data_IF_270375930193
#
_entry.id   IF_270375930193
#
_cell.length_a   1.000
_cell.length_b   1.000
_cell.length_c   1.000
_cell.angle_alpha   90.00
_cell.angle_beta   90.00
_cell.angle_gamma   90.00
#
_symmetry.space_group_name_H-M   'P 1'
#
loop_
_entity.id
_entity.type
_entity.pdbx_description
1 polymer ?
#
# COMPACT_ATOMS: atom_id res chain seq x y z
N UNK A 1 5.14 17.71 7.23
CA UNK A 1 3.94 18.12 6.00
C UNK A 1 2.63 16.67 6.09
N UNK A 2 1.68 17.07 6.41
CA UNK A 2 0.24 16.40 6.89
C UNK A 2 0.43 15.25 4.94
N UNK A 3 0.48 13.97 5.18
CA UNK A 3 -0.31 13.45 4.04
C UNK A 3 -1.20 13.35 3.64
N UNK A 4 -1.48 13.67 2.51
CA UNK A 4 -2.77 13.93 1.93
C UNK A 4 -3.38 12.23 1.92
N UNK A 5 -4.99 12.49 2.60
CA UNK A 5 -5.29 10.71 2.36
C UNK A 5 -5.75 10.23 0.58
N UNK A 6 -5.99 8.83 0.95
CA UNK A 6 -6.47 8.24 -0.53
C UNK A 6 -7.56 9.15 -0.71
N UNK A 7 -8.62 9.39 -0.30
CA UNK A 7 -9.67 10.16 -0.38
C UNK A 7 -9.97 11.23 -1.19
N UNK A 8 -8.88 12.71 -0.40
CA UNK A 8 -8.41 13.45 -0.67
C UNK A 8 -7.71 13.58 -2.61
N UNK A 9 -6.92 13.01 -2.36
CA UNK A 9 -6.19 12.26 -3.72
C UNK A 9 -6.88 12.05 -4.55
N UNK A 10 -7.61 11.11 -4.24
CA UNK A 10 -8.72 10.66 -5.85
C UNK A 10 -9.43 11.61 -5.91
N UNK A 11 -10.40 12.44 -5.15
CA UNK A 11 -11.03 13.63 -5.14
C UNK A 11 -10.11 14.55 -6.38
N UNK A 12 -9.35 14.67 -5.86
CA UNK A 12 -8.24 16.06 -6.13
C UNK A 12 -7.67 15.03 -8.02
N UNK A 13 -7.88 13.75 -8.17
CA UNK A 13 -7.54 13.41 -9.31
C UNK A 13 -8.73 13.64 -10.24
N UNK A 14 -9.95 12.97 -9.86
CA UNK A 14 -11.20 13.64 -10.32
C UNK A 14 -11.32 14.49 -10.99
N UNK A 15 -10.80 15.83 -10.17
CA UNK A 15 -10.91 17.14 -10.56
C UNK A 15 -10.28 17.83 -11.61
N UNK A 16 -8.79 17.39 -11.90
CA UNK A 16 -7.40 16.83 -12.36
C UNK A 16 -7.82 16.82 -14.00
N UNK A 17 -8.71 15.12 -13.81
CA UNK A 17 -8.80 14.84 -15.17
C UNK A 17 -10.06 15.12 -15.89
N UNK A 18 -11.38 15.87 -15.20
CA UNK A 18 -12.73 16.62 -15.41
C UNK A 18 -11.82 17.91 -16.54
N UNK A 19 -10.69 18.78 -15.74
CA UNK A 19 -10.14 19.97 -16.32
C UNK A 19 -9.77 19.48 -17.28
N UNK A 20 -8.92 18.34 -17.37
CA UNK A 20 -7.96 17.99 -19.13
C UNK A 20 -8.98 17.36 -19.84
N UNK A 21 -9.82 16.78 -19.63
CA UNK A 21 -10.29 15.68 -20.80
C UNK A 21 -11.00 16.44 -21.96
N UNK A 22 -11.24 17.79 -22.01
CA UNK A 22 -11.64 18.31 -23.27
C UNK A 22 -10.48 19.28 -23.57
N UNK A 23 -9.32 19.38 -22.76
CA UNK A 23 -8.47 20.76 -23.49
C UNK A 23 -7.96 20.36 -25.15
N UNK A 24 -7.04 21.15 -25.77
CA UNK A 24 -6.86 20.63 -27.15
C UNK A 24 -5.70 21.31 -27.08
N UNK A 25 -5.01 22.34 -26.63
CA UNK A 25 -3.95 23.23 -26.37
C UNK A 25 -2.55 22.38 -26.15
N UNK A 26 -1.76 22.26 -26.78
CA UNK A 26 -0.52 21.06 -26.41
C UNK A 26 0.82 21.91 -25.90
N UNK A 27 1.50 22.79 -26.16
CA UNK A 27 2.67 23.29 -25.89
C UNK A 27 2.69 23.90 -23.98
N UNK A 28 2.10 25.02 -24.47
CA UNK A 28 1.81 25.76 -23.36
C UNK A 28 1.08 25.41 -21.68
N UNK A 29 0.45 24.18 -22.55
CA UNK A 29 -0.22 23.65 -21.44
C UNK A 29 0.60 22.22 -20.73
N UNK A 30 1.67 22.03 -21.63
CA UNK A 30 2.55 20.38 -21.26
C UNK A 30 2.97 20.97 -19.69
N UNK A 31 3.65 21.89 -19.50
CA UNK A 31 4.27 22.27 -18.25
C UNK A 31 2.80 22.68 -17.23
N UNK A 32 2.02 23.02 -17.49
CA UNK A 32 0.45 23.53 -16.37
C UNK A 32 0.24 22.19 -15.97
N UNK A 33 -0.26 21.04 -17.20
CA UNK A 33 -0.65 20.07 -16.80
C UNK A 33 0.41 19.26 -15.72
N UNK A 34 1.49 19.62 -15.71
CA UNK A 34 2.20 18.49 -15.02
C UNK A 34 2.68 19.27 -13.93
N UNK A 35 1.98 20.59 -13.82
CA UNK A 35 2.24 21.51 -11.94
C UNK A 35 1.03 20.65 -11.87
N UNK A 36 -0.01 20.77 -12.23
CA UNK A 36 -1.41 20.54 -11.91
C UNK A 36 -1.30 18.59 -11.81
N UNK A 37 -0.67 18.05 -12.09
CA UNK A 37 -0.27 16.36 -12.21
C UNK A 37 0.08 16.06 -10.63
N UNK A 38 1.13 16.82 -9.92
CA UNK A 38 1.89 16.87 -8.93
C UNK A 38 0.90 17.22 -7.87
N UNK A 39 -0.15 18.80 -7.75
CA UNK A 39 -0.56 19.30 -7.03
C UNK A 39 -2.14 18.19 -6.26
N UNK A 40 -2.25 17.10 -7.61
CA UNK A 40 -3.44 16.12 -7.23
C UNK A 40 -2.32 15.28 -6.13
N UNK A 41 -1.08 14.89 -5.48
CA UNK A 41 -0.30 14.76 -4.81
C UNK A 41 0.23 15.61 -3.80
N UNK A 42 -0.42 16.81 -3.51
CA UNK A 42 -0.56 17.74 -2.82
C UNK A 42 1.59 18.37 -2.95
N UNK A 43 1.64 17.82 -3.86
CA UNK A 43 3.40 18.47 -3.76
C UNK A 43 3.71 18.83 -4.94
N UNK A 44 4.24 20.50 -4.87
CA UNK A 44 4.41 21.37 -5.77
C UNK A 44 5.64 20.63 -6.93
N UNK A 45 5.29 20.42 -8.11
CA UNK A 45 6.64 20.24 -8.98
C UNK A 45 7.74 20.60 -8.61
N UNK A 46 7.51 22.15 -8.69
CA UNK A 46 9.02 23.07 -8.51
C UNK A 46 10.08 22.48 -7.07
N UNK A 47 9.48 22.12 -6.13
CA UNK A 47 9.87 21.34 -5.07
C UNK A 47 11.28 20.32 -5.36
N UNK A 48 10.42 19.62 -6.41
CA UNK A 48 11.21 17.98 -6.20
C UNK A 48 11.95 17.95 -7.72
N UNK A 49 10.88 18.84 -9.08
CA UNK A 49 11.51 18.06 -10.38
C UNK A 49 12.05 19.69 -11.33
N UNK A 50 12.92 19.40 -12.07
CA UNK A 50 12.92 20.54 -12.96
C UNK A 50 12.28 19.92 -14.57
N UNK A 51 11.89 21.19 -15.16
CA UNK A 51 11.26 21.15 -16.50
C UNK A 51 12.84 21.13 -17.85
N UNK A 52 12.57 20.28 -18.68
CA UNK A 52 13.63 21.17 -19.93
C UNK A 52 14.91 20.88 -19.03
N UNK A 53 14.97 19.28 -18.76
CA UNK A 53 17.10 19.50 -17.68
C UNK A 53 17.85 18.74 -19.13
N UNK A 54 18.66 20.09 -19.52
CA UNK A 54 19.94 19.59 -20.37
C UNK A 54 20.31 18.13 -20.04
N UNK A 55 20.52 17.46 -20.88
CA UNK A 55 21.47 15.66 -20.71
C UNK A 55 22.55 15.15 -21.73
N UNK A 56 23.29 14.99 -21.46
CA UNK A 56 24.41 14.21 -22.36
C UNK A 56 23.38 12.98 -22.79
N UNK A 57 22.91 12.54 -24.47
CA UNK A 57 22.37 11.40 -24.76
C UNK A 57 23.78 10.81 -25.33
N UNK A 58 23.16 9.68 -25.91
CA UNK A 58 24.16 8.77 -26.27
C UNK A 58 24.74 9.19 -27.85
N UNK A 59 26.25 8.96 -28.29
CA UNK A 59 26.77 9.73 -28.88
C UNK A 59 26.96 11.84 -28.95
N UNK A 60 27.23 11.73 -27.62
CA UNK A 60 27.53 12.77 -26.75
C UNK A 60 26.62 14.08 -27.54
N UNK A 61 25.26 13.92 -27.96
CA UNK A 61 24.47 14.91 -28.39
C UNK A 61 23.76 15.33 -27.04
N UNK A 62 23.11 16.56 -27.20
CA UNK A 62 22.62 17.22 -26.47
C UNK A 62 21.60 17.17 -26.28
N UNK A 63 20.50 16.57 -25.37
CA UNK A 63 19.21 16.33 -25.25
C UNK A 63 18.38 17.45 -24.10
N UNK A 64 17.04 17.32 -23.89
CA UNK A 64 16.00 17.61 -22.85
C UNK A 64 15.37 17.03 -22.17
N UNK A 65 15.15 16.77 -20.88
CA UNK A 65 13.69 15.83 -20.44
C UNK A 65 13.01 16.96 -19.82
N UNK A 66 11.47 16.56 -20.68
CA UNK A 66 10.89 17.21 -20.41
C UNK A 66 10.67 17.36 -18.96
N UNK A 67 10.28 16.53 -18.02
CA UNK A 67 10.39 16.45 -16.73
C UNK A 67 11.37 15.78 -15.78
N UNK A 68 12.26 15.91 -15.49
CA UNK A 68 13.13 14.72 -14.08
C UNK A 68 13.21 15.64 -12.51
N UNK A 69 12.89 14.25 -11.75
CA UNK A 69 13.05 14.41 -10.97
C UNK A 69 13.82 13.16 -10.30
N UNK A 70 15.58 13.79 -10.02
CA UNK A 70 16.29 12.80 -10.08
C UNK A 70 16.09 11.68 -8.82
N UNK A 71 16.66 10.95 -9.29
CA UNK A 71 16.15 9.41 -8.64
C UNK A 71 15.06 8.86 -8.51
N UNK A 72 13.90 9.25 -8.77
CA UNK A 72 12.60 9.18 -8.96
C UNK A 72 11.84 8.54 -9.95
N UNK A 73 11.93 9.98 -11.03
CA UNK A 73 10.92 10.12 -12.19
C UNK A 73 11.60 10.96 -12.96
N UNK A 74 11.47 10.09 -15.10
CA UNK A 74 11.96 10.67 -15.90
C UNK A 74 10.22 11.54 -16.41
N UNK A 75 10.17 11.80 -16.80
CA UNK A 75 8.58 12.06 -18.00
C UNK A 75 9.60 12.28 -19.22
N UNK A 76 8.77 11.62 -20.23
CA UNK A 76 8.41 12.22 -21.73
C UNK A 76 7.43 12.42 -22.04
N UNK A 77 6.82 13.63 -23.07
CA UNK A 77 5.51 13.96 -23.56
C UNK A 77 5.85 14.00 -25.13
N UNK A 78 4.51 13.52 -25.87
CA UNK A 78 4.54 13.90 -27.41
C UNK A 78 3.03 14.68 -27.32
N UNK A 79 3.07 15.07 -28.66
CA UNK A 79 1.75 15.87 -29.09
C UNK A 79 0.64 14.61 -29.04
N UNK A 80 -0.14 14.82 -29.23
CA UNK A 80 -1.87 13.84 -29.03
C UNK A 80 -1.33 12.86 -29.82
N UNK A 81 -1.69 11.62 -30.24
CA UNK A 81 -1.16 10.75 -31.14
C UNK A 81 -0.17 10.04 -31.64
N UNK A 82 1.06 10.84 -30.75
CA UNK A 82 2.42 10.58 -31.60
C UNK A 82 2.47 8.76 -30.94
N UNK A 83 3.95 8.27 -31.64
CA UNK A 83 4.53 7.04 -30.94
C UNK A 83 5.05 7.26 -29.36
N UNK A 84 4.58 6.54 -28.93
CA UNK A 84 5.20 6.65 -27.20
C UNK A 84 5.98 5.48 -27.11
N UNK A 85 6.60 4.64 -28.19
CA UNK A 85 7.29 3.60 -27.74
C UNK A 85 8.75 4.89 -28.17
N UNK A 86 8.79 5.46 -29.26
CA UNK A 86 9.94 6.29 -29.48
C UNK A 86 10.41 7.54 -28.18
N UNK A 87 9.04 7.89 -27.61
CA UNK A 87 9.28 8.33 -26.24
C UNK A 87 9.83 7.38 -25.21
N UNK A 88 9.48 6.35 -25.13
CA UNK A 88 10.27 5.35 -24.14
C UNK A 88 11.78 5.01 -24.46
N UNK A 89 12.09 5.23 -25.75
CA UNK A 89 13.77 4.99 -26.20
C UNK A 89 14.16 5.93 -26.03
N UNK A 90 13.54 6.94 -26.30
CA UNK A 90 14.14 8.53 -26.41
C UNK A 90 14.68 8.56 -24.51
N UNK A 91 13.91 8.68 -23.21
CA UNK A 91 14.22 8.29 -22.18
C UNK A 91 15.41 7.25 -21.66
N UNK A 92 15.06 6.12 -22.19
CA UNK A 92 16.28 5.48 -21.83
C UNK A 92 18.01 6.03 -22.40
N UNK A 93 17.73 6.49 -23.48
CA UNK A 93 19.27 7.15 -24.00
C UNK A 93 19.65 8.83 -22.84
N UNK A 94 18.89 8.91 -22.08
CA UNK A 94 19.67 9.93 -21.31
C UNK A 94 20.53 9.25 -19.77
N UNK A 95 20.09 8.19 -19.91
CA UNK A 95 20.58 7.26 -18.92
C UNK A 95 22.48 7.25 -18.52
N UNK A 96 22.48 7.15 -20.32
CA UNK A 96 23.97 7.52 -20.78
C UNK A 96 24.38 8.74 -19.35
N UNK A 97 24.11 9.89 -19.76
CA UNK A 97 24.02 11.20 -19.15
C UNK A 97 23.90 11.47 -18.12
N UNK A 98 22.93 10.40 -16.90
CA UNK A 98 22.94 10.81 -15.75
C UNK A 98 24.33 9.96 -14.39
N UNK A 99 24.09 10.67 -13.57
CA UNK A 99 25.13 10.09 -12.23
C UNK A 99 23.71 9.18 -11.84
N UNK A 100 24.78 8.01 -10.98
CA UNK A 100 24.20 6.75 -10.63
C UNK A 100 23.00 7.39 -9.60
N UNK A 101 22.96 8.40 -8.77
CA UNK A 101 21.80 8.97 -7.59
C UNK A 101 21.37 9.07 -8.56
N UNK A 102 21.21 10.08 -9.83
CA UNK A 102 20.41 10.65 -10.65
C UNK A 102 19.18 9.68 -11.37
N UNK A 103 19.63 8.64 -11.93
CA UNK A 103 18.91 6.96 -12.47
C UNK A 103 17.75 7.57 -11.68
N UNK A 104 16.39 7.55 -12.56
CA UNK A 104 14.97 7.36 -12.12
C UNK A 104 14.56 6.07 -11.56
N UNK A 105 13.91 5.21 -10.86
CA UNK A 105 13.20 4.88 -10.81
C UNK A 105 12.27 4.12 -11.51
N UNK A 106 11.41 5.61 -11.99
CA UNK A 106 9.95 5.50 -12.45
C UNK A 106 10.39 6.31 -14.16
N UNK A 107 9.80 5.41 -15.16
CA UNK A 107 9.57 6.64 -16.36
C UNK A 107 8.00 6.73 -16.41
N UNK A 108 7.74 7.85 -16.82
CA UNK A 108 6.22 8.19 -17.37
C UNK A 108 6.20 9.09 -18.99
N UNK A 109 5.75 8.12 -19.73
CA UNK A 109 5.59 8.85 -21.39
C UNK A 109 4.03 9.16 -21.33
N UNK A 110 3.87 10.32 -22.13
CA UNK A 110 2.11 10.06 -22.25
C UNK A 110 2.33 11.41 -23.86
N UNK A 111 1.04 11.44 -24.42
CA UNK A 111 0.69 12.08 -25.38
C UNK A 111 -1.04 12.94 -24.80
N UNK A 112 -1.01 13.33 -23.53
CA UNK A 112 -2.12 13.71 -23.41
C UNK A 112 -3.19 12.80 -22.95
N UNK A 113 -3.34 11.80 -24.18
CA UNK A 113 -4.40 10.77 -24.07
C UNK A 113 -4.20 9.37 -23.44
N UNK A 114 -3.00 9.18 -23.76
CA UNK A 114 -2.17 7.83 -23.10
C UNK A 114 -1.02 7.89 -22.33
N UNK A 115 -1.53 6.87 -21.42
CA UNK A 115 -0.28 6.71 -20.42
C UNK A 115 0.50 6.15 -20.07
N UNK A 116 1.50 5.70 -20.23
CA UNK A 116 2.74 4.35 -20.08
C UNK A 116 3.09 4.87 -19.28
N UNK A 117 3.30 4.26 -17.49
CA UNK A 117 4.20 4.05 -16.47
C UNK A 117 5.33 2.61 -16.50
N UNK A 118 6.27 3.17 -16.51
CA UNK A 118 7.47 2.06 -16.08
C UNK A 118 8.10 1.85 -14.43
N UNK A 119 7.95 0.68 -14.09
CA UNK A 119 8.26 1.00 -12.41
C UNK A 119 9.89 -0.07 -13.10
N UNK A 120 11.27 0.67 -13.17
CA UNK A 120 12.02 0.16 -13.52
C UNK A 120 12.85 -0.71 -12.24
N UNK A 121 12.64 -0.40 -11.44
CA UNK A 121 13.33 -1.64 -10.39
C UNK A 121 12.14 -3.08 -10.01
N UNK A 122 11.17 -2.46 -10.21
CA UNK A 122 10.19 -4.14 -10.37
C UNK A 122 9.98 -4.20 -11.65
N UNK A 123 10.43 -3.93 -13.02
CA UNK A 123 10.47 -4.49 -13.96
C UNK A 123 8.45 -4.32 -14.32
N UNK A 124 8.09 -3.59 -13.98
CA UNK A 124 6.43 -3.50 -14.61
C UNK A 124 5.93 -2.49 -15.39
N UNK A 125 5.30 -2.52 -16.01
CA UNK A 125 4.19 -1.35 -17.12
C UNK A 125 3.11 -1.50 -16.66
N UNK A 126 2.53 -0.49 -17.10
CA UNK A 126 1.36 -0.11 -17.08
C UNK A 126 0.70 1.21 -18.10
N UNK A 127 -0.21 0.63 -19.23
CA UNK A 127 -0.60 1.76 -19.94
C UNK A 127 -2.01 1.69 -20.01
N UNK A 128 -2.27 2.90 -19.62
CA UNK A 128 -3.81 3.73 -19.61
C UNK A 128 -4.05 4.83 -20.14
N UNK A 129 -5.47 5.02 -20.34
CA UNK A 129 -5.88 6.19 -21.53
C UNK A 129 -6.22 7.04 -20.58
N UNK A 130 -6.62 8.65 -20.13
CA UNK A 130 -6.66 9.38 -19.03
C UNK A 130 -7.87 9.64 -18.52
N UNK A 131 -8.65 9.23 -19.27
CA UNK A 131 -10.16 9.39 -19.30
C UNK A 131 -10.14 7.69 -17.59
N UNK A 132 -9.57 7.34 -17.45
CA UNK A 132 -9.26 6.66 -16.59
C UNK A 132 -7.93 6.65 -15.64
N UNK A 133 -7.63 7.84 -15.64
CA UNK A 133 -6.46 8.20 -14.75
C UNK A 133 -6.94 8.15 -13.47
N UNK A 134 -8.19 8.60 -13.07
CA UNK A 134 -8.40 8.35 -11.35
C UNK A 134 -8.45 6.84 -10.86
N UNK A 135 -8.90 6.11 -11.83
CA UNK A 135 -8.97 4.60 -11.43
C UNK A 135 -7.52 4.08 -11.49
N UNK A 136 -6.50 4.84 -11.85
CA UNK A 136 -5.09 4.15 -12.16
C UNK A 136 -3.94 5.45 -10.61
N UNK A 137 -5.07 5.97 -10.41
CA UNK A 137 -4.05 7.33 -9.12
C UNK A 137 -3.32 6.30 -8.15
N UNK A 138 -3.39 5.13 -8.04
CA UNK A 138 -2.78 5.05 -6.83
C UNK A 138 -1.00 4.24 -7.57
N UNK A 139 -1.09 4.04 -8.71
CA UNK A 139 0.53 3.81 -9.60
C UNK A 139 1.31 4.80 -9.39
N UNK A 140 0.80 5.93 -9.16
CA UNK A 140 1.59 7.37 -8.55
C UNK A 140 1.59 7.84 -7.45
N UNK A 141 1.59 6.88 -6.36
CA UNK A 141 1.46 7.14 -5.42
C UNK A 141 2.86 7.47 -4.42
N UNK A 142 4.21 7.31 -5.04
CA UNK A 142 5.00 7.58 -4.49
C UNK A 142 5.33 8.95 -5.33
N UNK A 143 4.58 9.88 -5.80
CA UNK A 143 4.48 11.42 -5.55
C UNK A 143 4.24 11.83 -4.28
N UNK A 144 3.26 11.33 -3.93
CA UNK A 144 2.74 11.76 -2.22
C UNK A 144 3.63 11.20 -1.38
N UNK A 145 4.90 10.50 -1.23
CA UNK A 145 5.56 10.07 -0.94
C UNK A 145 5.16 8.52 -0.01
N UNK A 146 3.78 7.93 -0.65
CA UNK A 146 3.01 6.41 -0.49
C UNK A 146 4.24 6.08 -1.22
N UNK A 147 5.25 5.58 -0.34
CA UNK A 147 6.05 4.04 -1.09
C UNK A 147 4.83 3.44 -1.24
N UNK A 148 4.76 2.80 -2.23
CA UNK A 148 4.58 1.58 -2.77
C UNK A 148 5.40 0.47 -1.63
N UNK A 149 4.24 0.12 -0.62
CA UNK A 149 4.37 -1.21 -0.07
C UNK A 149 4.15 -1.83 -1.41
N UNK A 150 5.18 -2.18 -2.33
CA UNK A 150 5.16 -3.68 -3.01
C UNK A 150 4.86 -4.68 -1.56
N UNK A 151 3.47 -5.05 -1.51
CA UNK A 151 3.67 -6.86 -0.79
C UNK A 151 4.98 -7.25 -2.23
N UNK A 152 5.92 -6.89 -1.70
CA UNK A 152 7.20 -7.62 -1.68
C UNK A 152 6.60 -9.18 -1.41
N UNK A 153 6.85 -9.65 -2.81
CA UNK A 153 6.06 -11.21 -2.24
C UNK A 153 5.52 -11.47 -0.65
N UNK A 154 4.99 -11.25 -0.04
CA UNK A 154 4.35 -11.43 1.48
C UNK A 154 5.36 -12.33 1.89
N UNK A 155 6.33 -12.06 2.55
CA UNK A 155 7.65 -12.50 3.02
C UNK A 155 7.14 -14.06 3.02
N UNK A 156 7.86 -14.72 3.00
CA UNK A 156 8.25 -16.43 3.17
C UNK A 156 6.80 -17.29 4.26
N UNK A 157 6.98 -16.46 5.34
CA UNK A 157 6.28 -16.30 6.77
C UNK A 157 4.92 -16.15 6.21
N UNK A 158 4.74 -14.64 5.82
CA UNK A 158 3.42 -14.13 5.58
C UNK A 158 2.24 -15.16 4.58
N UNK A 159 3.30 -15.82 3.46
CA UNK A 159 2.36 -16.78 2.89
C UNK A 159 2.12 -17.70 3.76
N UNK A 160 3.37 -18.36 4.55
CA UNK A 160 2.99 -19.80 5.15
C UNK A 160 1.99 -19.33 6.42
N UNK A 161 1.84 -17.94 7.00
CA UNK A 161 0.83 -17.78 7.66
C UNK A 161 -0.58 -18.00 7.03
N UNK A 162 -0.37 -17.07 5.92
CA UNK A 162 -2.06 -17.43 5.40
C UNK A 162 -2.32 -18.70 4.91
N UNK A 163 -1.48 -19.32 4.62
CA UNK A 163 -1.69 -20.87 4.23
C UNK A 163 -2.21 -21.72 5.90
N UNK A 164 -1.24 -21.24 6.95
CA UNK A 164 -1.50 -22.13 8.40
C UNK A 164 -3.20 -21.25 8.81
N UNK A 165 -3.24 -19.92 8.47
CA UNK A 165 -4.63 -19.75 8.70
C UNK A 165 -5.31 -20.52 7.85
N UNK A 166 -5.65 -20.69 6.94
CA UNK A 166 -6.21 -21.59 5.73
C UNK A 166 -6.47 -23.15 6.27
N UNK A 167 -5.69 -23.52 6.76
CA UNK A 167 -5.15 -24.71 7.11
C UNK A 167 -6.19 -24.90 8.17
N UNK A 168 -5.57 -23.99 9.52
CA UNK A 168 -6.81 -24.01 10.66
C UNK A 168 -8.11 -23.96 10.35
N UNK A 169 -8.74 -22.86 9.44
CA UNK A 169 -10.02 -22.93 9.01
C UNK A 169 -10.58 -24.34 8.29
N UNK A 170 -9.84 -24.82 7.24
CA UNK A 170 -9.98 -26.35 6.78
C UNK A 170 -10.57 -27.30 7.83
N UNK A 171 -9.65 -27.11 9.01
CA UNK A 171 -9.67 -28.31 9.94
C UNK A 171 -10.57 -28.36 10.80
N UNK A 172 -10.99 -26.85 11.61
CA UNK A 172 -12.20 -26.21 12.12
C UNK A 172 -13.76 -26.70 11.26
N UNK A 173 -13.57 -26.33 10.67
CA UNK A 173 -14.96 -26.66 9.40
C UNK A 173 -14.84 -28.15 9.10
N UNK A 174 -14.25 -29.06 9.40
CA UNK A 174 -14.40 -30.12 9.52
C UNK A 174 -14.99 -30.94 10.53
N UNK A 175 -14.75 -30.07 11.77
CA UNK A 175 -15.03 -30.62 12.85
C UNK A 175 -16.64 -30.17 13.43
N UNK A 176 -17.51 -29.62 12.73
CA UNK A 176 -18.82 -28.88 12.63
C UNK A 176 -18.62 -27.56 13.40
N UNK A 177 -17.60 -26.53 13.40
CA UNK A 177 -17.33 -25.40 13.44
C UNK A 177 -18.36 -24.79 12.29
N UNK A 178 -19.72 -23.92 12.82
CA UNK A 178 -20.35 -23.20 11.59
C UNK A 178 -19.66 -22.19 11.24
N UNK A 179 -19.83 -21.79 10.22
CA UNK A 179 -18.79 -20.69 9.19
C UNK A 179 -18.89 -19.33 9.99
N UNK A 180 -19.66 -18.57 10.51
CA UNK A 180 -19.81 -17.36 10.84
C UNK A 180 -19.12 -17.16 12.32
N UNK A 181 -19.37 -18.42 13.11
CA UNK A 181 -18.73 -18.34 14.14
C UNK A 181 -16.97 -19.06 14.09
N UNK A 182 -16.73 -19.27 12.93
CA UNK A 182 -15.51 -19.73 13.09
C UNK A 182 -14.41 -18.59 11.98
N UNK A 183 -15.14 -17.83 11.35
CA UNK A 183 -14.69 -17.05 10.37
C UNK A 183 -14.67 -15.72 11.66
N UNK A 184 -15.24 -15.56 12.37
CA UNK A 184 -15.40 -14.81 13.74
C UNK A 184 -14.27 -14.83 14.58
N UNK A 185 -14.13 -16.55 14.89
CA UNK A 185 -13.08 -17.32 15.78
C UNK A 185 -11.84 -16.60 15.37
N UNK A 186 -11.24 -17.15 13.91
CA UNK A 186 -10.07 -16.61 13.30
C UNK A 186 -9.98 -15.44 13.03
N UNK A 187 -10.86 -14.29 12.73
CA UNK A 187 -10.55 -13.32 13.17
C UNK A 187 -9.70 -13.00 14.32
N UNK A 188 -10.44 -13.02 15.49
CA UNK A 188 -10.25 -12.90 16.96
C UNK A 188 -8.41 -13.74 16.84
N UNK A 189 -8.34 -14.56 17.13
CA UNK A 189 -6.89 -15.30 17.02
C UNK A 189 -6.17 -14.49 16.19
N UNK A 190 -6.29 -13.76 14.79
CA UNK A 190 -5.68 -13.09 14.12
C UNK A 190 -5.40 -12.02 14.83
N UNK A 191 -6.61 -11.19 15.33
CA UNK A 191 -6.32 -9.97 16.41
C UNK A 191 -4.94 -10.33 17.35
N UNK A 192 -5.34 -11.31 18.02
CA UNK A 192 -4.47 -11.36 19.02
C UNK A 192 -3.10 -11.75 18.92
N UNK A 193 -2.47 -12.33 17.82
CA UNK A 193 -1.68 -12.58 17.08
C UNK A 193 -1.05 -11.49 16.66
N UNK A 194 -1.65 -10.41 16.35
CA UNK A 194 -1.27 -8.99 15.96
C UNK A 194 -1.05 -8.29 17.17
N UNK A 195 -2.21 -8.19 18.34
CA UNK A 195 -2.12 -7.17 19.31
C UNK A 195 -0.27 -7.78 19.87
N UNK A 196 -0.10 -8.88 20.34
CA UNK A 196 1.03 -9.04 20.86
C UNK A 196 2.39 -8.73 20.25
N UNK A 197 2.34 -9.08 18.82
CA UNK A 197 3.49 -8.14 17.68
C UNK A 197 3.65 -6.76 17.84
N UNK A 198 2.06 -5.82 18.18
CA UNK A 198 2.27 -4.16 18.23
C UNK A 198 2.58 -3.92 19.29
N UNK A 199 2.28 -4.33 20.82
CA UNK A 199 2.82 -4.00 22.17
C UNK A 199 1.10 -3.55 22.32
N UNK A 200 0.11 -4.01 21.70
CA UNK A 200 -1.43 -3.44 22.36
C UNK A 200 -1.44 -4.82 23.20
N UNK A 201 -1.03 -6.11 23.37
CA UNK A 201 -0.43 -6.93 24.35
C UNK A 201 0.49 -6.63 24.83
N UNK A 202 1.30 -6.39 26.32
CA UNK A 202 2.50 -6.36 26.78
C UNK A 202 2.95 -8.02 26.76
N UNK A 203 4.49 -8.02 26.48
CA UNK A 203 5.29 -9.13 26.73
C UNK A 203 5.13 -10.72 26.28
N UNK A 204 4.19 -10.54 24.78
CA UNK A 204 4.02 -11.82 24.33
C UNK A 204 3.20 -12.36 25.30
N UNK A 205 2.14 -11.65 25.72
CA UNK A 205 1.27 -12.49 26.55
C UNK A 205 0.50 -13.44 26.02
N UNK A 206 0.18 -13.24 24.60
CA UNK A 206 -1.12 -14.38 23.80
C UNK A 206 0.20 -15.55 23.23
N UNK A 207 0.95 -15.32 22.95
CA UNK A 207 1.99 -16.67 22.82
C UNK A 207 1.99 -17.33 24.57
N UNK A 208 2.05 -16.17 25.29
CA UNK A 208 3.03 -17.54 26.50
C UNK A 208 1.42 -17.94 27.37
N UNK A 209 0.32 -17.03 26.91
CA UNK A 209 -1.10 -17.62 26.86
C UNK A 209 -1.22 -19.55 26.57
N UNK A 210 -1.01 -19.06 25.40
CA UNK A 210 -0.97 -20.59 24.38
C UNK A 210 0.19 -21.74 24.92
N UNK A 211 1.55 -20.93 24.92
CA UNK A 211 2.67 -22.24 24.95
C UNK A 211 2.75 -22.70 26.61
N UNK A 212 2.49 -21.92 27.59
CA UNK A 212 2.55 -21.98 28.89
C UNK A 212 0.97 -22.04 29.82
N UNK A 213 0.22 -22.22 29.26
CA UNK A 213 -1.10 -22.39 30.20
C UNK A 213 -2.30 -23.26 29.86
N UNK A 214 -1.53 -23.94 28.25
CA UNK A 214 -2.88 -24.67 27.71
C UNK A 214 -2.18 -26.61 27.60
N UNK A 215 -2.49 -27.62 27.55
CA UNK A 215 -1.77 -28.27 27.24
C UNK A 215 -1.11 -28.71 26.02
N UNK A 216 -0.23 -29.18 26.05
CA UNK A 216 0.22 -29.39 25.08
C UNK A 216 -0.70 -30.45 23.40
N UNK A 217 -1.19 -31.29 24.08
CA UNK A 217 -2.29 -31.87 23.56
C UNK A 217 -3.58 -31.06 22.51
N UNK A 218 -3.89 -30.17 23.36
CA UNK A 218 -4.41 -28.84 22.70
C UNK A 218 -6.17 -29.33 23.36
N UNK A 219 -6.55 -30.00 24.18
CA UNK A 219 -7.34 -30.39 25.06
C UNK A 219 -8.43 -28.88 25.38
N UNK A 220 -7.45 -28.09 26.03
CA UNK A 220 -8.01 -27.30 26.85
C UNK A 220 -7.89 -25.54 26.06
N UNK A 221 -6.89 -25.81 25.07
CA UNK A 221 -6.76 -24.29 24.37
C UNK A 221 -7.93 -23.42 23.70
N UNK A 222 -9.26 -24.22 23.74
CA UNK A 222 -10.06 -23.63 23.33
C UNK A 222 -11.13 -23.42 24.44
N UNK A 223 -10.71 -23.80 25.53
CA UNK A 223 -11.54 -23.17 27.29
C UNK A 223 -10.74 -21.39 27.32
N UNK A 224 -9.31 -22.29 27.21
CA UNK A 224 -8.32 -20.67 27.39
C UNK A 224 -8.48 -19.20 26.74
N UNK A 225 -8.82 -19.94 24.99
CA UNK A 225 -9.16 -19.04 24.27
C UNK A 225 -9.99 -18.12 24.40
N UNK A 226 -11.55 -19.06 24.98
CA UNK A 226 -12.91 -18.51 24.99
C UNK A 226 -13.00 -17.50 25.64
N UNK A 227 -12.05 -18.25 27.75
CA UNK A 227 -12.14 -17.02 28.34
C UNK A 227 -11.17 -15.61 28.16
N UNK A 228 -10.18 -15.73 27.53
CA UNK A 228 -9.15 -14.48 26.92
C UNK A 228 -9.99 -13.69 26.14
N UNK A 229 -11.29 -13.90 25.17
CA UNK A 229 -11.96 -13.52 24.46
C UNK A 229 -13.40 -12.66 25.46
N UNK A 230 -13.69 -12.99 26.62
CA UNK A 230 -14.29 -12.76 27.45
C UNK A 230 -13.95 -11.41 27.88
N UNK A 231 -12.67 -11.97 28.66
CA UNK A 231 -11.81 -10.57 29.13
C UNK A 231 -11.69 -9.57 28.32
N UNK A 232 -10.89 -9.80 27.11
CA UNK A 232 -11.14 -8.96 26.03
C UNK A 232 -11.89 -7.81 25.91
N UNK A 233 -13.67 -8.34 26.19
CA UNK A 233 -14.77 -7.65 26.14
C UNK A 233 -15.30 -6.96 27.20
N UNK A 234 -14.42 -7.50 28.69
CA UNK A 234 -14.85 -7.03 29.97
C UNK A 234 -13.99 -6.00 30.61
N UNK A 235 -14.30 -4.73 30.25
CA UNK A 235 -13.61 -3.87 31.43
C UNK A 235 -12.57 -4.18 32.59
N UNK A 236 -11.65 -3.72 33.07
CA UNK A 236 -11.03 -3.93 33.70
C UNK A 236 -11.39 -4.02 35.53
N UNK A 237 -12.48 -3.44 35.83
CA UNK A 237 -13.01 -2.69 37.27
C UNK A 237 -14.55 -3.94 36.92
N UNK A 238 -14.97 -4.31 36.06
CA UNK A 238 -15.72 -5.58 35.88
C UNK A 238 -15.67 -7.07 36.35
N UNK A 239 -14.19 -6.71 35.91
CA UNK A 239 -13.73 -8.46 35.72
C UNK A 239 -14.12 -9.20 37.25
N UNK A 240 -13.81 -10.64 37.30
CA UNK A 240 -14.19 -11.16 38.60
C UNK A 240 -12.84 -11.30 39.27
N UNK A 241 -12.85 -11.01 40.51
CA UNK A 241 -11.94 -10.92 41.36
C UNK A 241 -10.77 -12.06 41.72
N UNK A 242 -11.21 -12.97 41.53
CA UNK A 242 -10.34 -14.45 41.43
C UNK A 242 -10.02 -15.12 40.08
N UNK A 243 -10.33 -14.50 38.69
CA UNK A 243 -9.36 -13.99 37.34
C UNK A 243 -7.79 -14.94 37.85
N UNK A 244 -7.45 -15.24 36.88
CA UNK A 244 -6.46 -16.18 36.35
C UNK A 244 -5.58 -14.63 36.20
N UNK A 245 -4.08 -14.99 36.98
CA UNK A 245 -3.29 -14.01 36.98
C UNK A 245 -2.78 -13.52 35.49
N UNK A 246 -2.73 -14.04 34.58
CA UNK A 246 -2.05 -14.41 33.13
C UNK A 246 -3.12 -13.47 32.26
N UNK A 247 -4.65 -13.84 32.73
CA UNK A 247 -5.57 -12.85 32.04
C UNK A 247 -5.92 -11.66 32.31
N UNK A 248 -5.54 -11.56 33.63
CA UNK A 248 -5.59 -10.05 34.30
C UNK A 248 -5.07 -9.38 33.19
N UNK A 249 -3.81 -9.56 33.33
CA UNK A 249 -2.71 -8.86 32.31
C UNK A 249 -3.61 -7.97 30.68
N UNK A 250 -4.10 -9.02 30.11
CA UNK A 250 -4.91 -7.90 29.03
C UNK A 250 -6.02 -6.78 29.62
N UNK A 251 -5.40 -5.91 28.40
CA UNK A 251 -6.19 -4.46 28.21
C UNK A 251 -8.13 -5.04 28.15
N UNK A 252 -8.35 -4.06 28.54
CA UNK A 252 -9.82 -3.94 27.14
C UNK A 252 -9.85 -3.26 26.52
N UNK A 253 -10.45 -4.10 24.90
CA UNK A 253 -9.73 -3.87 24.09
C UNK A 253 -11.37 -3.25 22.94
N UNK A 254 -12.79 -3.34 23.78
CA UNK A 254 -13.92 -3.28 23.15
C UNK A 254 -13.84 -2.53 21.43
N UNK A 255 -14.14 -3.54 20.79
CA UNK A 255 -15.35 -3.20 19.86
C UNK A 255 -15.73 -4.52 19.27
N UNK A 256 -16.77 -4.25 18.13
CA UNK A 256 -17.88 -5.22 17.85
C UNK A 256 -17.42 -6.22 17.45
N UNK A 257 -15.92 -6.35 17.68
CA UNK A 257 -15.33 -7.57 17.17
C UNK A 257 -15.41 -8.91 18.16
N UNK A 258 -15.31 -7.98 19.27
CA UNK A 258 -15.41 -9.26 21.16
C UNK A 258 -16.97 -9.43 21.02
N UNK A 259 -18.12 -8.47 21.15
CA UNK A 259 -19.04 -8.44 21.80
C UNK A 259 -19.75 -10.09 21.76
N UNK A 260 -19.56 -10.69 20.70
CA UNK A 260 -20.70 -11.82 20.81
C UNK A 260 -19.79 -13.19 21.04
N UNK A 261 -20.35 -14.05 22.29
CA UNK A 261 -20.03 -15.08 22.65
C UNK A 261 -19.64 -15.97 21.52
N UNK A 262 -18.29 -16.35 20.76
CA UNK A 262 -18.26 -18.05 19.93
C UNK A 262 -19.10 -18.64 20.71
N UNK A 263 -19.83 -19.47 19.86
CA UNK A 263 -20.56 -21.06 20.48
C UNK A 263 -19.67 -22.17 20.10
#
# INVERSE_FOLDING_TARGET
MANLSWNEIKNRALDFQKKWENEKRENAEKQTFYNEFFEVFGLSRRRVASFEEPVKKLNNRQGFIDLFWKGVLIVEHKSLGKNLQEAKAQAFEYFEGLKEGELPRYILVSDFNNFELFDLDENEEYRFEFKDFYKNIKLFGFIAGYQKRVYKDLEPANIKASELMGKLYDRLAKNNYKQHDLELFLVRVLFCLFADDTGIFKNEDFKYLIEDKTKEDGSDTGIWLHQLFEVLDTKIEERQTNLDETLKEFPYINGSLFENAVK
#
